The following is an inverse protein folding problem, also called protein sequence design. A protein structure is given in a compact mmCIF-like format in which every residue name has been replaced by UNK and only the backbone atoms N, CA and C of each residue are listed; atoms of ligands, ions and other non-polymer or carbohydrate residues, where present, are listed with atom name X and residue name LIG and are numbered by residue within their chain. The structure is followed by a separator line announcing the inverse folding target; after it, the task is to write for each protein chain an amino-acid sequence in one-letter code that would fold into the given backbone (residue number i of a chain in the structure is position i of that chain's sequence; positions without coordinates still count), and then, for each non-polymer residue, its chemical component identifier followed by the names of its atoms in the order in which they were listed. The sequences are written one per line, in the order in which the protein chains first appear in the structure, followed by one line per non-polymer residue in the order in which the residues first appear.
data_IF_875837427389
#
_entry.id   IF_875837427389
#
_cell.length_a   1.000
_cell.length_b   1.000
_cell.length_c   1.000
_cell.angle_alpha   90.00
_cell.angle_beta   90.00
_cell.angle_gamma   90.00
#
_symmetry.space_group_name_H-M   'P 1'
#
loop_
_entity.id
_entity.type
_entity.pdbx_description
1 polymer ?
#
# COMPACT_ATOMS: atom_id res chain seq x y z
N UNK A 1 -18.36 10.78 -2.49
CA UNK A 1 -17.88 9.75 -2.67
C UNK A 1 -16.37 10.48 -2.38
N UNK A 2 -15.50 10.11 -1.42
CA UNK A 2 -14.41 10.63 -1.54
C UNK A 2 -13.57 10.04 -2.95
N UNK A 3 -12.92 11.30 -2.82
CA UNK A 3 -11.93 11.21 -4.26
C UNK A 3 -10.71 10.89 -3.69
N UNK A 4 -10.49 9.93 -2.59
CA UNK A 4 -9.24 9.91 -1.82
C UNK A 4 -9.06 8.19 -2.88
N UNK A 5 -8.06 8.27 -3.43
CA UNK A 5 -7.94 6.95 -4.51
C UNK A 5 -6.28 5.89 -3.58
N UNK A 6 -6.76 5.00 -3.39
CA UNK A 6 -5.93 3.96 -2.38
C UNK A 6 -5.70 2.73 -3.44
N UNK A 7 -4.20 2.65 -3.40
CA UNK A 7 -4.01 1.05 -3.77
C UNK A 7 -3.16 0.12 -3.05
N UNK A 8 -4.40 -0.38 -3.09
CA UNK A 8 -3.79 -1.87 -2.70
C UNK A 8 -3.20 -3.16 -3.00
N UNK A 9 -2.04 -4.15 -2.88
CA UNK A 9 -0.99 -4.44 -4.13
C UNK A 9 -1.06 -6.02 -2.43
N UNK A 10 -1.17 -6.94 -3.70
CA UNK A 10 -1.26 -8.24 -2.81
C UNK A 10 -1.81 -9.65 -3.77
N UNK A 11 -0.80 -10.69 -3.53
CA UNK A 11 -0.41 -11.74 -4.82
C UNK A 11 -1.85 -12.76 -4.29
N UNK A 12 -2.45 -12.54 -3.38
CA UNK A 12 -3.57 -13.28 -2.86
C UNK A 12 -4.82 -12.76 -3.24
N UNK A 13 -5.76 -13.39 -4.17
CA UNK A 13 -6.89 -12.87 -4.59
C UNK A 13 -7.54 -12.64 -3.40
N UNK A 14 -7.56 -13.36 -2.36
CA UNK A 14 -8.85 -13.32 -0.88
C UNK A 14 -8.45 -12.43 -0.32
N UNK A 15 -6.96 -12.06 -0.07
CA UNK A 15 -6.49 -10.92 0.72
C UNK A 15 -6.82 -9.74 0.07
N UNK A 16 -6.62 -9.64 -1.41
CA UNK A 16 -7.70 -8.57 -2.23
C UNK A 16 -8.88 -7.58 -1.90
N UNK A 17 -9.34 -9.20 -1.78
CA UNK A 17 -11.06 -9.03 -2.03
C UNK A 17 -11.36 -8.40 -0.36
N UNK A 18 -10.48 -9.06 0.49
CA UNK A 18 -10.86 -8.91 1.99
C UNK A 18 -10.55 -7.20 2.17
N UNK A 19 -9.46 -7.03 1.29
CA UNK A 19 -9.07 -5.91 1.55
C UNK A 19 -10.35 -4.86 0.74
N UNK A 20 -10.52 -4.92 0.20
CA UNK A 20 -11.70 -3.80 -1.05
C UNK A 20 -13.04 -3.75 -0.44
N UNK A 21 -13.39 -5.31 0.10
CA UNK A 21 -14.74 -4.80 1.19
C UNK A 21 -14.44 -4.37 2.40
N UNK A 22 -13.60 -3.92 2.67
CA UNK A 22 -13.10 -3.23 4.21
C UNK A 22 -13.17 -1.79 3.89
N UNK A 23 -12.87 -1.35 2.63
CA UNK A 23 -12.42 -0.39 2.16
C UNK A 23 -13.36 0.76 1.18
N UNK A 24 -13.83 -0.35 0.43
CA UNK A 24 -14.32 0.39 -0.67
C UNK A 24 -15.50 1.69 -0.23
N UNK A 25 -16.35 1.42 0.66
CA UNK A 25 -17.19 2.79 1.49
C UNK A 25 -16.38 3.97 1.22
N UNK A 26 -15.08 3.89 2.15
CA UNK A 26 -14.68 4.50 2.96
C UNK A 26 -13.27 5.82 1.58
N UNK A 27 -13.00 4.78 0.84
CA UNK A 27 -11.98 5.56 -0.22
C UNK A 27 -12.42 4.55 -1.44
N UNK A 28 -11.67 5.15 -2.82
CA UNK A 28 -12.04 4.73 -4.09
C UNK A 28 -10.65 3.65 -4.24
N UNK A 29 -10.82 2.32 -3.77
CA UNK A 29 -9.92 1.28 -4.11
C UNK A 29 -10.00 0.63 -5.24
N UNK A 30 -8.92 0.55 -5.83
CA UNK A 30 -7.79 -0.07 -6.73
C UNK A 30 -7.04 -1.17 -6.17
N UNK A 31 -6.81 -2.43 -7.34
CA UNK A 31 -6.53 -3.49 -6.52
C UNK A 31 -5.25 -4.14 -7.65
N UNK A 32 -3.62 -4.56 -6.73
CA UNK A 32 -3.28 -5.32 -8.48
C UNK A 32 -2.82 -6.41 -7.72
N UNK A 33 -2.73 -7.48 -8.15
CA UNK A 33 -2.27 -8.56 -8.34
C UNK A 33 -0.85 -8.97 -8.01
N UNK A 34 0.13 -7.96 -8.21
CA UNK A 34 1.44 -7.87 -8.56
C UNK A 34 1.94 -6.44 -8.48
N UNK A 35 3.09 -6.40 -8.55
CA UNK A 35 4.12 -4.76 -8.74
C UNK A 35 3.97 -4.50 -10.02
N UNK A 36 4.15 -5.48 -10.84
CA UNK A 36 3.79 -4.82 -12.31
C UNK A 36 2.25 -4.15 -12.79
N UNK A 37 1.00 -4.53 -12.51
CA UNK A 37 0.19 -4.36 -12.31
C UNK A 37 -0.14 -2.92 -11.21
N UNK A 38 0.51 -2.59 -10.20
CA UNK A 38 0.14 -1.59 -9.40
C UNK A 38 1.08 -0.65 -10.00
N UNK A 39 2.61 -0.78 -10.71
CA UNK A 39 2.96 0.12 -11.88
C UNK A 39 2.00 1.06 -12.45
N UNK A 40 1.31 -0.04 -13.28
CA UNK A 40 0.64 0.25 -14.46
C UNK A 40 -0.69 1.01 -13.84
N UNK A 41 -1.12 0.96 -12.73
CA UNK A 41 -2.41 1.70 -12.11
C UNK A 41 -2.03 2.69 -11.58
N UNK A 42 -0.88 2.39 -10.89
CA UNK A 42 -0.06 4.18 -10.64
C UNK A 42 -0.11 5.46 -11.55
N UNK A 43 0.41 4.64 -12.96
CA UNK A 43 0.27 5.66 -14.29
C UNK A 43 -0.50 5.99 -14.76
N UNK A 44 -2.16 5.31 -14.27
CA UNK A 44 -3.25 5.78 -14.93
C UNK A 44 -4.35 6.22 -14.04
N UNK A 45 -4.29 6.28 -12.78
CA UNK A 45 -4.66 6.66 -11.73
C UNK A 45 -3.93 7.67 -10.92
N UNK A 46 -4.30 8.87 -10.38
CA UNK A 46 -3.86 9.67 -9.56
C UNK A 46 -3.87 8.88 -8.00
N UNK A 47 -3.58 8.41 -7.87
CA UNK A 47 -3.15 7.08 -6.60
C UNK A 47 -2.48 8.18 -5.57
N UNK A 48 -2.72 8.05 -4.20
CA UNK A 48 -2.52 9.01 -3.38
C UNK A 48 -1.97 8.20 -2.53
N UNK A 49 -2.18 7.12 -2.14
CA UNK A 49 -1.81 5.98 -0.91
C UNK A 49 -1.55 4.71 -1.41
N UNK A 50 -0.33 3.99 -1.66
CA UNK A 50 -0.20 2.42 -2.11
C UNK A 50 0.18 1.82 -0.42
N UNK A 51 -0.69 0.48 -0.49
CA UNK A 51 -0.38 -0.69 0.58
C UNK A 51 -0.50 -2.07 -0.32
N UNK A 52 0.79 -2.35 0.40
CA UNK A 52 1.12 -3.25 -0.78
C UNK A 52 1.93 -4.48 0.48
N UNK A 53 1.78 -5.52 0.00
CA UNK A 53 2.45 -6.81 1.00
C UNK A 53 3.48 -6.70 0.56
N UNK A 54 4.03 -7.24 1.30
CA UNK A 54 6.11 -7.54 1.57
C UNK A 54 6.59 -8.58 0.39
N UNK A 55 5.87 -9.66 0.01
CA UNK A 55 6.16 -10.93 -0.36
C UNK A 55 5.39 -10.60 -1.23
N UNK A 56 5.64 -10.84 -2.81
CA UNK A 56 5.01 -11.22 -4.19
C UNK A 56 5.77 -11.95 -4.82
N UNK A 57 5.26 -12.70 -5.87
CA UNK A 57 6.08 -13.21 -7.04
C UNK A 57 6.87 -12.13 -7.69
N UNK A 58 8.32 -12.22 -8.30
CA UNK A 58 8.81 -11.73 -9.48
C UNK A 58 9.46 -10.27 -9.03
N UNK A 59 8.26 -9.68 -8.11
CA UNK A 59 8.69 -8.06 -7.52
C UNK A 59 7.88 -7.98 -6.07
N UNK A 60 9.19 -7.63 -4.77
CA UNK A 60 8.46 -7.44 -3.77
C UNK A 60 7.99 -6.33 -3.26
N UNK A 61 7.67 -5.78 -2.42
CA UNK A 61 6.77 -4.27 -1.98
C UNK A 61 7.96 -3.69 -1.46
N UNK A 62 8.71 -3.89 -1.37
CA UNK A 62 10.24 -3.23 -0.97
C UNK A 62 10.38 -2.83 -2.56
N UNK A 63 10.63 -3.17 -3.44
CA UNK A 63 11.38 -3.23 -4.86
C UNK A 63 10.33 -2.49 -5.57
N UNK A 64 8.88 -2.86 -5.64
CA UNK A 64 7.39 -1.99 -5.78
C UNK A 64 7.79 -0.51 -5.62
N UNK A 65 7.96 -0.64 -4.26
CA UNK A 65 7.97 1.21 -3.57
C UNK A 65 9.14 2.00 -4.06
N UNK A 66 10.53 1.54 -4.15
CA UNK A 66 11.58 1.72 -4.62
C UNK A 66 11.01 2.29 -6.41
N UNK A 67 10.68 1.53 -7.37
CA UNK A 67 10.37 1.88 -8.53
C UNK A 67 9.44 2.92 -8.26
N UNK A 68 7.98 2.87 -7.80
CA UNK A 68 7.44 4.09 -7.79
C UNK A 68 7.84 5.47 -7.03
N UNK A 69 9.11 5.41 -5.92
CA UNK A 69 9.55 6.65 -5.77
C UNK A 69 10.86 7.00 -6.38
N UNK A 70 11.42 5.87 -7.29
CA UNK A 70 12.34 6.29 -8.62
C UNK A 70 11.64 7.33 -10.00
N UNK A 71 10.37 6.81 -9.91
CA UNK A 71 9.43 7.35 -11.40
C UNK A 71 8.82 8.57 -10.78
N UNK A 72 9.64 9.19 -9.19
CA UNK A 72 8.87 10.62 -8.71
C UNK A 72 7.17 10.53 -8.69
N UNK A 73 6.83 8.99 -8.10
CA UNK A 73 5.22 9.49 -7.68
C UNK A 73 5.06 9.70 -6.34
N UNK A 74 4.24 10.92 -6.26
CA UNK A 74 4.14 11.43 -4.82
C UNK A 74 3.40 10.18 -3.68
N UNK A 75 3.00 9.57 -4.43
CA UNK A 75 1.99 8.73 -3.55
C UNK A 75 2.77 7.95 -2.28
N UNK A 76 1.89 8.03 -0.99
CA UNK A 76 2.25 7.51 -0.12
C UNK A 76 2.52 6.28 -0.06
N UNK A 77 3.69 5.63 0.77
CA UNK A 77 3.99 4.01 0.55
C UNK A 77 3.72 3.33 1.69
N UNK A 78 3.15 2.60 2.13
CA UNK A 78 3.38 1.59 2.99
C UNK A 78 3.32 -0.41 2.65
N UNK A 79 4.00 -0.57 3.63
CA UNK A 79 3.86 -2.03 3.78
C UNK A 79 3.35 -2.95 4.99
N UNK A 80 2.37 -4.10 4.41
CA UNK A 80 1.47 -4.60 4.87
C UNK A 80 2.00 -6.11 4.66
N UNK A 81 2.29 -6.39 6.00
CA UNK A 81 2.91 -8.17 5.83
C UNK A 81 2.36 -8.80 7.25
N UNK A 82 2.25 -10.44 6.87
CA UNK A 82 2.04 -11.32 7.35
C UNK A 82 3.33 -11.66 8.44
N UNK A 83 4.56 -11.21 7.93
CA UNK A 83 5.55 -11.88 8.21
C UNK A 83 6.29 -10.39 9.27
N UNK A 84 6.81 -11.00 10.63
CA UNK A 84 7.54 -9.49 10.94
C UNK A 84 9.07 -9.79 10.61
N UNK A 85 9.00 -8.49 10.29
CA UNK A 85 9.96 -7.61 9.39
C UNK A 85 11.39 -7.63 10.46
N UNK A 86 12.35 -8.63 10.69
CA UNK A 86 13.49 -8.32 11.54
C UNK A 86 13.53 -7.01 11.63
N UNK A 87 13.83 -6.33 12.98
CA UNK A 87 14.84 -5.18 13.10
C UNK A 87 16.19 -5.14 12.17
N UNK A 88 16.33 -6.13 11.52
CA UNK A 88 17.85 -5.60 10.63
C UNK A 88 16.91 -5.09 9.27
N UNK A 89 15.53 -5.80 9.16
CA UNK A 89 15.22 -5.10 7.64
C UNK A 89 14.60 -3.67 7.71
N UNK A 90 13.34 -3.38 9.07
CA UNK A 90 13.33 -2.51 9.34
C UNK A 90 14.75 -1.52 9.89
N UNK A 91 15.62 -1.50 10.23
CA UNK A 91 16.58 -0.38 10.00
C UNK A 91 17.43 -0.46 8.65
N UNK A 92 17.71 -1.33 7.81
CA UNK A 92 17.23 -1.36 6.32
C UNK A 92 16.59 -1.00 5.13
N UNK A 93 15.27 -0.82 5.88
CA UNK A 93 14.68 0.36 5.24
C UNK A 93 14.36 1.68 5.46
N UNK A 94 14.75 2.15 4.05
CA UNK A 94 15.20 3.82 4.40
C UNK A 94 13.86 4.53 4.18
N UNK A 95 13.94 4.75 5.86
CA UNK A 95 12.68 5.70 6.33
C UNK A 95 12.13 6.67 5.43
N UNK A 96 12.88 6.79 4.37
CA UNK A 96 12.22 8.07 3.69
C UNK A 96 11.12 7.07 2.54
N UNK A 97 11.16 6.09 2.34
CA UNK A 97 10.82 5.09 1.26
C UNK A 97 9.47 4.31 1.68
N UNK A 98 9.37 4.34 3.29
CA UNK A 98 7.82 4.22 3.43
C UNK A 98 7.42 4.61 4.66
N UNK A 99 6.06 5.52 4.42
CA UNK A 99 5.64 5.87 5.87
C UNK A 99 4.93 4.87 7.11
N UNK A 100 4.84 3.72 6.62
CA UNK A 100 4.65 3.07 7.87
C UNK A 100 4.39 1.16 7.39
N UNK A 101 4.86 0.06 8.40
CA UNK A 101 4.99 -0.97 8.10
C UNK A 101 3.56 -1.28 9.39
N UNK A 102 2.69 -2.05 8.56
CA UNK A 102 1.82 -2.68 8.95
C UNK A 102 1.67 -3.83 9.50
N UNK A 103 1.68 -4.70 10.48
CA UNK A 103 1.44 -6.39 10.84
C UNK A 103 -0.10 -7.06 10.82
N UNK A 104 -0.04 -8.15 9.40
CA UNK A 104 -1.26 -9.04 9.44
C UNK A 104 -1.52 -9.98 10.91
N UNK A 105 -2.40 -10.11 11.69
CA UNK A 105 -4.16 -9.32 11.26
C UNK A 105 -3.73 -7.75 11.54
N UNK A 106 -4.29 -6.84 10.87
CA UNK A 106 -5.12 -5.77 11.05
C UNK A 106 -6.27 -5.52 11.63
N UNK A 107 -6.31 -4.43 11.80
CA UNK A 107 -7.71 -4.14 12.52
C UNK A 107 -8.43 -2.90 11.39
N UNK A 108 -9.42 -2.84 10.69
CA UNK A 108 -10.25 -1.87 10.00
C UNK A 108 -10.10 -0.67 10.85
N UNK A 109 -10.60 -0.47 12.26
CA UNK A 109 -11.16 0.53 12.53
C UNK A 109 -9.36 1.62 12.63
N UNK A 110 -8.49 0.55 13.29
CA UNK A 110 -7.33 1.39 13.89
C UNK A 110 -6.55 1.96 12.22
N UNK A 111 -6.55 1.16 10.93
CA UNK A 111 -6.09 1.28 9.88
C UNK A 111 -7.13 2.42 8.87
N UNK A 112 -8.33 2.55 9.16
CA UNK A 112 -9.41 3.07 8.63
C UNK A 112 -8.64 4.87 8.87
N UNK A 113 -8.80 4.88 10.64
CA UNK A 113 -8.20 6.27 11.05
C UNK A 113 -6.49 6.65 10.87
N UNK A 114 -6.13 5.71 10.62
CA UNK A 114 -5.12 6.27 10.32
C UNK A 114 -4.85 6.81 8.36
N UNK A 115 -5.33 6.23 7.78
CA UNK A 115 -5.49 6.28 6.36
C UNK A 115 -6.30 7.23 6.37
N UNK A 116 -7.28 8.09 6.98
CA UNK A 116 -8.25 8.97 6.89
C UNK A 116 -6.98 10.49 7.57
N UNK A 117 -6.07 10.16 8.64
CA UNK A 117 -5.04 11.04 9.06
C UNK A 117 -3.98 11.36 7.64
N UNK A 118 -4.19 10.48 7.47
CA UNK A 118 -2.97 10.89 6.25
C UNK A 118 -3.48 11.33 4.68
N UNK A 119 -4.88 11.02 4.45
CA UNK A 119 -5.28 11.87 3.33
C UNK A 119 -5.86 13.32 3.88
N UNK A 120 -6.18 13.28 4.83
CA UNK A 120 -6.30 14.87 5.55
C UNK A 120 -5.33 15.52 4.92
N UNK A 121 -3.61 14.92 5.48
CA UNK A 121 -2.67 15.49 5.24
C UNK A 121 -1.76 16.08 3.79
N UNK A 122 -2.88 15.00 3.04
CA UNK A 122 -3.01 15.31 1.03
C UNK A 122 -3.74 16.28 0.44
N UNK A 123 -4.76 16.56 1.30
CA UNK A 123 -5.52 17.56 0.41
C UNK A 123 -5.19 19.23 0.80
#
# INVERSE_FOLDING_TARGET
MSNHKLLYVDDEWVNLQLFKFSFQDDFTVFLASSGQEALELINKEQIQVVISDLRMPEMNGIELIKQIKNNNQAAVCMLLSAYRISEAIEMGLDEALIERYIAKPWSKADLLEYLNNIFAKLD
#
